data_IF_123799676392
#
_entry.id   IF_123799676392
#
_cell.length_a   1.000
_cell.length_b   1.000
_cell.length_c   1.000
_cell.angle_alpha   90.00
_cell.angle_beta   90.00
_cell.angle_gamma   90.00
#
_symmetry.space_group_name_H-M   'P 1'
#
loop_
_entity.id
_entity.type
_entity.pdbx_description
1 polymer ?
#
# COMPACT_ATOMS: atom_id res chain seq x y z
N UNK A 1 11.41 10.42 20.50
CA UNK A 1 10.52 9.01 21.01
C UNK A 1 8.88 9.03 20.89
N UNK A 2 8.48 10.57 21.15
CA UNK A 2 7.12 10.90 20.60
C UNK A 2 6.40 11.24 19.04
N UNK A 3 7.21 11.76 18.60
CA UNK A 3 6.83 12.01 16.76
C UNK A 3 6.99 10.59 15.89
N UNK A 4 7.89 9.34 16.00
CA UNK A 4 7.66 8.29 15.35
C UNK A 4 6.32 7.23 15.55
N UNK A 5 5.68 7.51 16.58
CA UNK A 5 4.80 6.93 16.57
C UNK A 5 3.22 7.54 15.84
N UNK A 6 4.12 8.90 15.39
CA UNK A 6 2.91 9.86 14.84
C UNK A 6 3.06 9.74 13.06
N UNK A 7 4.30 9.39 12.78
CA UNK A 7 4.73 9.38 11.25
C UNK A 7 4.72 7.70 10.60
N UNK A 8 4.56 7.01 10.85
CA UNK A 8 3.76 5.60 10.86
C UNK A 8 2.37 5.58 10.54
N UNK A 9 1.15 5.71 11.70
CA UNK A 9 -0.06 5.97 10.80
C UNK A 9 -0.24 7.07 9.76
N UNK A 10 0.47 8.23 9.87
CA UNK A 10 0.65 9.03 8.83
C UNK A 10 1.07 8.60 7.66
N UNK A 11 2.19 7.79 7.26
CA UNK A 11 2.32 7.26 6.51
C UNK A 11 1.91 6.31 5.36
N UNK A 12 1.12 5.56 6.60
CA UNK A 12 -0.18 4.55 5.62
C UNK A 12 -1.45 4.94 5.30
N UNK A 13 -1.42 5.97 6.25
CA UNK A 13 -2.88 7.01 5.53
C UNK A 13 -2.45 7.17 4.50
N UNK A 14 -1.08 8.18 4.22
CA UNK A 14 -1.12 8.74 2.85
C UNK A 14 -0.67 7.71 1.82
N UNK A 15 -0.07 6.29 1.83
CA UNK A 15 -0.12 5.84 0.45
C UNK A 15 -1.55 4.97 0.73
N UNK A 16 -2.36 4.75 1.46
CA UNK A 16 -4.00 4.56 0.88
C UNK A 16 -4.77 5.28 0.06
N UNK A 17 -4.32 6.65 -0.20
CA UNK A 17 -5.19 7.53 -1.01
C UNK A 17 -4.78 6.83 -2.37
N UNK A 18 -3.69 6.76 -2.79
CA UNK A 18 -3.09 6.36 -4.23
C UNK A 18 -3.64 4.42 -4.52
N UNK A 19 -3.82 3.62 -3.62
CA UNK A 19 -4.24 2.39 -3.63
C UNK A 19 -6.04 2.77 -3.34
N UNK A 20 -6.54 3.37 -2.45
CA UNK A 20 -8.02 3.66 -3.15
C UNK A 20 -8.27 4.06 -4.37
N UNK A 21 -8.05 4.94 -5.04
CA UNK A 21 -7.95 5.67 -6.46
C UNK A 21 -7.99 4.15 -7.58
N UNK A 22 -6.64 3.42 -7.00
CA UNK A 22 -6.45 1.92 -7.98
C UNK A 22 -7.40 0.88 -7.80
N UNK A 23 -8.56 1.31 -6.95
CA UNK A 23 -9.87 0.27 -6.99
C UNK A 23 -10.69 0.76 -7.02
N UNK A 24 -11.06 2.04 -6.71
CA UNK A 24 -12.07 3.00 -7.38
C UNK A 24 -12.31 3.33 -8.54
N UNK A 25 -11.34 3.46 -9.67
CA UNK A 25 -10.90 3.47 -10.71
C UNK A 25 -11.62 2.10 -11.85
N UNK A 26 -11.42 1.38 -11.69
CA UNK A 26 -12.03 0.34 -12.22
C UNK A 26 -13.36 -0.01 -11.87
N UNK A 27 -13.61 -0.04 -10.92
CA UNK A 27 -14.87 -0.66 -10.44
C UNK A 27 -15.95 0.95 -10.68
N UNK A 28 -15.83 1.95 -10.69
CA UNK A 28 -16.16 3.31 -11.71
C UNK A 28 -16.35 2.93 -13.05
N UNK A 29 -15.29 2.45 -14.15
CA UNK A 29 -15.35 2.49 -15.20
C UNK A 29 -16.53 1.09 -15.63
N UNK A 30 -16.86 -0.35 -14.37
CA UNK A 30 -17.14 -1.19 -14.72
C UNK A 30 -18.95 -0.77 -14.78
N UNK A 31 -19.10 -0.35 -13.40
CA UNK A 31 -20.12 0.10 -12.62
C UNK A 31 -20.67 1.77 -13.58
N UNK A 32 -20.35 3.10 -14.16
CA UNK A 32 -20.82 4.11 -14.18
C UNK A 32 -21.12 4.55 -13.00
N UNK A 33 -21.03 4.15 -11.66
CA UNK A 33 -21.72 4.57 -10.64
C UNK A 33 -20.39 5.44 -9.16
N UNK A 34 -20.22 6.14 -9.34
CA UNK A 34 -19.24 7.08 -7.77
C UNK A 34 -19.32 6.82 -6.90
N UNK A 35 -20.80 6.26 -6.59
CA UNK A 35 -20.94 6.51 -5.17
C UNK A 35 -20.54 4.73 -4.56
N UNK A 36 -21.21 3.56 -5.67
CA UNK A 36 -20.10 2.33 -5.75
C UNK A 36 -19.32 2.09 -5.40
N UNK A 37 -18.03 2.78 -6.34
CA UNK A 37 -16.80 2.93 -6.71
C UNK A 37 -16.24 3.31 -5.09
N UNK A 38 -17.06 4.26 -4.49
CA UNK A 38 -16.27 5.04 -2.78
C UNK A 38 -16.37 4.43 -2.34
N UNK A 39 -17.91 3.20 -2.11
CA UNK A 39 -18.18 2.78 -0.99
C UNK A 39 -17.91 1.18 -1.01
N UNK A 40 -17.17 0.60 -1.99
CA UNK A 40 -16.74 -0.63 -1.83
C UNK A 40 -14.85 -0.40 -2.32
N UNK A 41 -14.28 1.05 -2.60
CA UNK A 41 -12.74 1.26 -2.54
C UNK A 41 -12.93 1.79 -0.62
N UNK A 42 -13.41 2.55 -0.09
CA UNK A 42 -14.02 2.92 1.20
C UNK A 42 -13.83 1.19 2.20
N UNK A 43 -14.64 0.58 1.18
CA UNK A 43 -14.52 -0.67 2.40
C UNK A 43 -13.75 -1.61 2.34
N UNK A 44 -12.36 -1.59 1.10
CA UNK A 44 -11.44 -2.19 0.98
C UNK A 44 -10.24 -2.01 2.06
N UNK A 45 -10.55 -0.51 1.70
CA UNK A 45 -9.38 0.22 2.83
C UNK A 45 -9.41 0.33 4.79
N UNK A 46 -11.11 -0.74 4.97
CA UNK A 46 -11.23 -1.12 6.29
C UNK A 46 -10.34 -2.49 6.75
N UNK A 47 -9.53 -3.24 5.29
CA UNK A 47 -9.63 -4.58 5.50
C UNK A 47 -7.70 -4.76 6.51
N UNK A 48 -6.96 -2.93 6.07
CA UNK A 48 -5.98 -3.28 6.60
C UNK A 48 -6.32 -2.94 8.21
N UNK A 49 -7.12 -2.33 9.36
CA UNK A 49 -7.01 -2.03 10.24
C UNK A 49 -7.88 -3.28 11.06
N UNK A 50 -8.61 -4.22 10.03
CA UNK A 50 -9.18 -5.36 10.60
C UNK A 50 -7.66 -6.18 10.85
N UNK A 51 -7.06 -6.61 9.72
CA UNK A 51 -5.92 -7.50 10.02
C UNK A 51 -5.43 -7.48 11.26
N UNK A 52 -4.87 -5.92 11.56
CA UNK A 52 -4.31 -5.65 12.49
C UNK A 52 -5.00 -6.32 13.81
N UNK A 53 -6.38 -5.80 13.92
CA UNK A 53 -6.94 -6.65 14.89
C UNK A 53 -6.95 -7.83 14.66
N UNK A 54 -7.33 -8.57 13.58
CA UNK A 54 -7.14 -10.14 13.79
C UNK A 54 -5.60 -10.75 14.46
N UNK A 55 -4.69 -10.13 14.23
CA UNK A 55 -3.28 -10.33 14.31
C UNK A 55 -3.34 -9.98 15.77
N UNK A 56 -3.58 -9.03 16.21
CA UNK A 56 -3.66 -8.88 17.67
C UNK A 56 -4.35 -9.57 18.52
N UNK A 57 -5.69 -10.01 18.44
CA UNK A 57 -6.63 -11.21 18.91
C UNK A 57 -5.80 -12.45 18.72
N UNK A 58 -5.16 -13.02 17.74
CA UNK A 58 -4.72 -14.41 17.37
C UNK A 58 -2.84 -14.29 17.81
N UNK A 59 -2.55 -13.52 18.07
CA UNK A 59 -0.99 -13.20 18.69
C UNK A 59 -0.97 -12.32 20.08
N UNK A 60 -1.78 -12.66 20.86
CA UNK A 60 -1.69 -11.78 22.15
C UNK A 60 -0.43 -10.95 22.68
N UNK A 61 0.54 -12.14 22.69
CA UNK A 61 2.14 -11.75 23.73
C UNK A 61 2.80 -12.06 22.90
N UNK A 62 3.06 -12.18 21.37
CA UNK A 62 4.04 -11.61 20.46
C UNK A 62 4.01 -12.57 19.21
N UNK A 63 4.31 -12.15 18.33
CA UNK A 63 3.96 -13.04 17.25
C UNK A 63 6.11 -13.26 16.78
N UNK A 64 5.94 -14.84 16.52
CA UNK A 64 7.37 -15.33 16.24
C UNK A 64 7.89 -14.87 15.24
N UNK A 65 9.29 -13.78 14.60
CA UNK A 65 9.63 -13.27 13.59
C UNK A 65 9.50 -14.20 12.68
N UNK A 66 9.59 -15.44 12.40
CA UNK A 66 9.82 -16.39 11.12
C UNK A 66 8.26 -16.42 10.52
N UNK A 67 7.10 -16.41 11.75
CA UNK A 67 5.85 -15.85 11.06
C UNK A 67 5.75 -14.68 10.36
N UNK A 68 6.00 -13.42 11.01
CA UNK A 68 6.33 -11.92 10.80
C UNK A 68 7.09 -12.04 9.69
N UNK A 69 7.86 -12.65 9.15
CA UNK A 69 9.02 -12.40 7.81
C UNK A 69 8.13 -12.78 6.68
N UNK A 70 7.31 -15.11 7.23
CA UNK A 70 7.00 -15.04 6.09
C UNK A 70 5.50 -14.22 5.56
N UNK A 71 4.69 -13.51 6.79
CA UNK A 71 3.89 -12.26 6.45
C UNK A 71 4.25 -11.70 5.88
N UNK A 72 5.24 -10.63 5.97
CA UNK A 72 5.39 -9.74 5.17
C UNK A 72 6.05 -10.08 3.54
N UNK A 73 6.67 -10.96 3.76
CA UNK A 73 6.81 -11.68 2.45
C UNK A 73 5.51 -12.21 1.35
N UNK A 74 4.92 -12.44 2.02
CA UNK A 74 3.71 -12.99 1.32
C UNK A 74 2.75 -11.49 0.78
N UNK A 75 2.52 -10.77 1.89
CA UNK A 75 1.82 -9.51 1.42
C UNK A 75 2.89 -9.10 0.11
N UNK A 76 4.49 -8.79 0.39
CA UNK A 76 5.05 -8.25 -0.57
C UNK A 76 5.15 -8.80 -2.26
N UNK A 77 5.05 -10.10 -1.76
CA UNK A 77 4.80 -10.87 -2.95
C UNK A 77 2.99 -10.70 -3.64
N UNK A 78 2.12 -10.60 -2.93
CA UNK A 78 0.72 -10.37 -3.77
C UNK A 78 0.65 -9.04 -4.17
N UNK A 79 1.48 -7.86 -3.30
CA UNK A 79 1.18 -6.10 -4.03
C UNK A 79 1.98 -6.41 -5.24
N UNK A 80 3.11 -7.32 -5.68
CA UNK A 80 3.92 -7.27 -6.94
C UNK A 80 3.28 -8.17 -8.09
N UNK A 81 2.21 -9.01 -7.59
CA UNK A 81 1.26 -9.79 -8.51
C UNK A 81 0.28 -8.88 -9.17
N UNK A 82 -0.13 -8.22 -8.10
CA UNK A 82 -1.32 -6.99 -8.25
C UNK A 82 -1.13 -5.80 -9.34
N UNK A 83 0.07 -5.17 -8.72
CA UNK A 83 0.92 -4.00 -9.75
C UNK A 83 1.29 -5.05 -10.91
N UNK A 84 1.63 -6.07 -11.31
CA UNK A 84 2.27 -6.11 -12.13
C UNK A 84 1.19 -7.28 -13.25
N UNK A 85 0.07 -7.47 -12.93
CA UNK A 85 -0.52 -8.58 -13.99
C UNK A 85 -2.03 -7.69 -13.87
N UNK A 86 -2.13 -6.97 -12.81
CA UNK A 86 -3.60 -5.59 -12.80
C UNK A 86 -3.30 -4.63 -13.30
N UNK A 87 -2.60 -3.99 -12.51
CA UNK A 87 -2.43 -2.19 -12.42
C UNK A 87 -1.90 -2.12 -13.78
N UNK A 88 -0.58 -2.70 -13.89
CA UNK A 88 0.38 -2.42 -15.11
C UNK A 88 -0.29 -2.22 -16.74
N UNK A 89 -1.03 -3.32 -16.66
CA UNK A 89 -1.55 -3.50 -17.99
C UNK A 89 -2.62 -2.79 -18.27
N UNK A 90 -3.77 -2.62 -17.20
CA UNK A 90 -4.42 -1.33 -16.83
C UNK A 90 -4.16 -0.28 -17.46
N UNK A 91 -2.69 0.42 -16.57
CA UNK A 91 -2.48 1.49 -16.83
C UNK A 91 -1.82 1.74 -18.68
N UNK A 92 -1.20 0.80 -19.48
CA UNK A 92 -1.14 0.24 -20.65
C UNK A 92 -2.22 0.06 -21.25
N UNK A 93 -3.34 0.19 -20.97
CA UNK A 93 -4.44 0.48 -21.80
C UNK A 93 -5.30 1.63 -21.42
N UNK A 94 -5.19 2.00 -20.56
CA UNK A 94 -5.42 3.72 -20.24
C UNK A 94 -4.78 4.67 -20.83
N UNK A 95 -3.43 4.81 -20.62
CA UNK A 95 -2.56 5.99 -21.44
C UNK A 95 -1.52 5.54 -21.95
N UNK A 96 -1.66 4.05 -22.70
CA UNK A 96 -0.19 3.76 -23.23
C UNK A 96 0.71 3.80 -22.59
N UNK A 97 2.19 2.60 -23.74
CA UNK A 97 2.85 2.06 -22.76
C UNK A 97 4.13 3.11 -22.41
N UNK A 98 4.05 3.57 -23.00
CA UNK A 98 5.65 5.20 -23.00
C UNK A 98 4.92 5.88 -22.02
N UNK A 99 3.65 6.16 -21.76
CA UNK A 99 3.36 7.26 -20.61
C UNK A 99 3.31 6.23 -19.31
N UNK A 100 2.53 4.98 -19.24
CA UNK A 100 2.75 4.17 -18.23
C UNK A 100 3.61 4.05 -17.86
N UNK A 101 5.12 3.11 -17.69
CA UNK A 101 6.25 2.76 -18.18
C UNK A 101 7.21 4.33 -17.48
N UNK A 102 7.02 5.59 -17.99
CA UNK A 102 7.50 6.60 -17.11
C UNK A 102 6.99 6.67 -15.85
N UNK A 103 5.73 7.01 -15.54
CA UNK A 103 5.20 7.16 -14.29
C UNK A 103 5.42 5.88 -13.75
N UNK A 104 5.42 4.76 -13.71
CA UNK A 104 6.42 3.84 -12.88
C UNK A 104 7.47 4.21 -12.39
N UNK A 105 8.41 4.35 -13.16
CA UNK A 105 9.79 4.88 -13.15
C UNK A 105 9.94 6.20 -12.22
N UNK A 106 8.95 7.17 -12.63
CA UNK A 106 8.68 8.48 -11.66
C UNK A 106 8.07 7.90 -9.69
N UNK A 107 7.57 7.29 -10.05
CA UNK A 107 6.71 6.56 -8.85
C UNK A 107 7.45 5.67 -7.90
N UNK A 108 8.75 5.01 -8.39
CA UNK A 108 9.49 4.28 -8.11
C UNK A 108 10.75 5.15 -7.47
N UNK A 109 10.86 6.20 -7.88
CA UNK A 109 12.36 7.12 -7.82
C UNK A 109 11.39 8.14 -6.47
N UNK A 110 9.82 8.23 -6.46
CA UNK A 110 9.24 9.20 -5.82
C UNK A 110 9.12 8.18 -3.88
N UNK A 111 9.35 6.53 -4.48
CA UNK A 111 9.04 5.94 -3.32
C UNK A 111 10.67 5.47 -2.92
N UNK A 112 11.50 5.62 -3.41
CA UNK A 112 12.91 5.72 -3.41
C UNK A 112 13.32 6.59 -2.00
N UNK A 113 12.68 8.10 -2.57
CA UNK A 113 13.14 8.77 -2.12
C UNK A 113 12.42 9.18 -0.12
N UNK A 114 11.27 8.57 -0.38
CA UNK A 114 10.54 9.16 0.80
C UNK A 114 11.58 7.88 1.76
N UNK A 115 11.56 6.78 1.42
CA UNK A 115 12.45 5.53 2.59
C UNK A 115 13.60 5.97 2.52
N UNK A 116 14.44 6.82 1.77
CA UNK A 116 15.50 7.86 1.68
C UNK A 116 15.77 8.60 3.04
N UNK A 117 14.53 9.44 2.95
CA UNK A 117 14.17 10.59 3.80
C UNK A 117 14.06 9.92 5.15
N UNK A 118 12.84 8.60 5.17
CA UNK A 118 12.49 8.07 6.20
C UNK A 118 13.72 7.79 7.17
N UNK A 119 14.56 6.90 6.81
CA UNK A 119 16.19 6.41 6.92
C UNK A 119 16.54 7.58 7.90
N UNK A 120 16.68 8.61 6.98
CA UNK A 120 17.93 9.84 7.37
C UNK A 120 17.20 10.42 8.74
N UNK A 121 15.83 10.24 8.71
CA UNK A 121 15.20 11.19 10.14
C UNK A 121 14.99 9.69 11.17
N UNK A 122 14.89 8.71 10.93
CA UNK A 122 15.01 7.55 12.06
C UNK A 122 16.19 7.62 13.56
N UNK A 123 16.23 7.58 14.52
CA UNK A 123 17.28 7.56 15.25
C UNK A 123 18.09 6.12 14.84
N UNK A 124 19.47 6.19 14.86
CA UNK A 124 20.42 5.25 14.36
C UNK A 124 19.92 3.98 15.50
N UNK A 125 19.33 3.66 16.53
CA UNK A 125 18.95 2.97 17.35
C UNK A 125 17.96 2.00 16.84
N UNK A 126 16.90 2.30 15.98
CA UNK A 126 16.15 1.32 15.13
C UNK A 126 16.24 1.42 13.54
N UNK A 127 17.57 1.97 13.15
CA UNK A 127 17.70 1.91 11.64
C UNK A 127 18.64 -0.24 11.61
N UNK A 128 17.69 -0.76 10.96
CA UNK A 128 17.61 -2.07 10.81
C UNK A 128 19.27 -2.69 9.77
#
# INVERSE_FOLDING_TARGET
>A
MGLIYLDIPWCIALHNIPEGIAVALPIYFATQSKMQAFLLAAGSGLAEPLGVIAVAFLFPSSLNPDILEGLLGSVGGVMAFLTLHEMLPLAFDYCGQKQAVKAVFVGMACMSASLYFLEISLPKEISL
#
